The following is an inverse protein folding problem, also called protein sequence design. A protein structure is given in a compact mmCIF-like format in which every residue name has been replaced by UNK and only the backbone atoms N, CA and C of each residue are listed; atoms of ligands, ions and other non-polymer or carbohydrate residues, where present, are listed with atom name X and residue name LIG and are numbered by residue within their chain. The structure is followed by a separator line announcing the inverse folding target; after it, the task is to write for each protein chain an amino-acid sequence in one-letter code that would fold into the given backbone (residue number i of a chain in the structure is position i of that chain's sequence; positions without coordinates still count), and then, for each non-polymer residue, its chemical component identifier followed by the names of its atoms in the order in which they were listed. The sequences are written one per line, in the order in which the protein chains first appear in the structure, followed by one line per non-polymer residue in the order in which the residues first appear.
data_IF_259407236062
#
_entry.id   IF_259407236062
#
_cell.length_a   1.000
_cell.length_b   1.000
_cell.length_c   1.000
_cell.angle_alpha   90.00
_cell.angle_beta   90.00
_cell.angle_gamma   90.00
#
_symmetry.space_group_name_H-M   'P 1'
#
loop_
_entity.id
_entity.type
_entity.pdbx_description
1 polymer ?
#
# COMPACT_ATOMS: atom_id res chain seq x y z
N UNK A 1 2.96 -28.57 -57.27
CA UNK A 1 1.66 -28.56 -55.78
C UNK A 1 1.71 -27.56 -55.05
N UNK A 2 0.38 -26.99 -54.82
CA UNK A 2 0.26 -25.88 -53.96
C UNK A 2 -0.16 -26.14 -52.72
N UNK A 3 0.30 -25.85 -51.92
CA UNK A 3 0.49 -26.15 -50.15
C UNK A 3 -1.09 -25.23 -50.08
N UNK A 4 -1.53 -25.87 -48.96
CA UNK A 4 -2.72 -25.00 -48.29
C UNK A 4 -2.36 -23.94 -47.74
N UNK A 5 -2.94 -22.98 -47.20
CA UNK A 5 -2.62 -22.17 -46.59
C UNK A 5 -2.81 -21.85 -45.06
N UNK A 6 -1.62 -21.14 -44.78
CA UNK A 6 -0.82 -21.18 -43.24
C UNK A 6 -2.09 -20.95 -42.12
N UNK A 7 -1.91 -21.95 -41.31
CA UNK A 7 -3.25 -21.65 -40.21
C UNK A 7 -2.71 -20.38 -39.34
N UNK A 8 -3.68 -20.22 -38.30
CA UNK A 8 -3.04 -19.50 -37.08
C UNK A 8 -2.41 -20.08 -35.72
N UNK A 9 -1.79 -19.63 -34.83
CA UNK A 9 -1.74 -19.86 -33.75
C UNK A 9 -2.10 -18.86 -32.51
N UNK A 10 -3.20 -19.28 -31.70
CA UNK A 10 -3.17 -18.61 -30.42
C UNK A 10 -2.33 -18.68 -29.60
N UNK A 11 -1.59 -17.91 -28.69
CA UNK A 11 -1.11 -17.81 -27.40
C UNK A 11 -1.86 -17.23 -26.26
N UNK A 12 -1.97 -18.36 -25.35
CA UNK A 12 -2.94 -17.39 -24.07
C UNK A 12 -2.15 -17.32 -22.98
N UNK A 13 -1.35 -16.03 -22.53
CA UNK A 13 -0.88 -15.64 -21.52
C UNK A 13 -1.46 -15.79 -20.01
N UNK A 14 -0.77 -16.52 -19.23
CA UNK A 14 -1.51 -16.42 -18.05
C UNK A 14 -0.39 -15.89 -16.85
N UNK A 15 -0.57 -14.62 -16.20
CA UNK A 15 0.45 -14.36 -14.95
C UNK A 15 -0.01 -14.96 -14.13
N UNK A 16 0.83 -15.96 -13.29
CA UNK A 16 0.87 -15.93 -11.67
C UNK A 16 0.66 -14.79 -11.06
N UNK A 17 0.33 -15.01 -9.88
CA UNK A 17 0.42 -13.84 -8.71
C UNK A 17 1.68 -13.59 -8.01
N UNK A 18 1.90 -12.82 -7.97
CA UNK A 18 3.26 -12.82 -7.64
C UNK A 18 2.93 -11.95 -6.01
N UNK A 19 4.29 -12.44 -4.84
CA UNK A 19 3.98 -12.35 -3.37
C UNK A 19 3.92 -10.70 -3.11
N UNK A 20 4.04 -9.67 -3.53
CA UNK A 20 4.38 -8.29 -3.28
C UNK A 20 3.29 -8.00 -3.94
N UNK A 21 3.49 -7.77 -5.22
CA UNK A 21 2.40 -6.58 -6.27
C UNK A 21 0.96 -7.86 -6.82
N UNK A 22 -0.04 -7.24 -6.66
CA UNK A 22 -1.30 -7.46 -7.39
C UNK A 22 -0.94 -5.93 -8.54
N UNK A 23 -2.27 -6.68 -9.61
CA UNK A 23 -2.30 -6.01 -10.84
C UNK A 23 -3.65 -5.38 -10.54
N UNK A 24 -4.44 -4.58 -10.97
CA UNK A 24 -5.40 -3.89 -11.89
C UNK A 24 -5.37 -3.02 -13.12
N UNK A 25 -5.83 -4.10 -13.72
CA UNK A 25 -5.60 -3.31 -15.17
C UNK A 25 -4.37 -3.60 -15.74
N UNK A 26 -3.84 -1.68 -15.66
CA UNK A 26 -2.67 -1.48 -16.06
C UNK A 26 -1.46 -1.14 -14.73
N UNK A 27 -2.70 -0.92 -13.48
CA UNK A 27 -2.41 -0.18 -12.28
C UNK A 27 -1.62 -1.35 -11.54
N UNK A 28 -0.15 -1.20 -10.43
CA UNK A 28 0.13 -2.35 -9.77
C UNK A 28 -0.35 -2.12 -8.46
N UNK A 29 -0.43 -2.96 -7.03
CA UNK A 29 -1.12 -2.91 -6.28
C UNK A 29 0.30 -3.13 -4.99
N UNK A 30 0.50 -2.28 -4.08
CA UNK A 30 1.21 -2.87 -3.32
C UNK A 30 0.73 -2.32 -1.93
N UNK A 31 0.69 -3.44 -0.79
CA UNK A 31 0.18 -2.98 0.74
C UNK A 31 1.43 -3.04 0.92
N UNK A 32 2.07 -2.23 1.89
CA UNK A 32 3.27 -1.46 2.53
C UNK A 32 2.80 -1.41 4.29
N UNK A 33 3.62 -2.11 5.33
CA UNK A 33 3.50 -2.35 6.14
C UNK A 33 4.18 -0.89 7.15
N UNK A 34 3.53 -0.60 7.76
CA UNK A 34 4.15 0.66 8.25
C UNK A 34 3.37 0.81 10.46
N UNK A 35 4.63 1.33 10.91
CA UNK A 35 4.26 1.43 11.98
C UNK A 35 3.39 2.85 12.14
N UNK A 36 2.32 2.79 13.40
CA UNK A 36 1.41 3.60 13.95
C UNK A 36 2.32 4.84 13.86
N UNK A 37 3.23 5.72 14.29
CA UNK A 37 4.37 6.33 14.43
C UNK A 37 4.40 7.35 13.17
N UNK A 38 4.92 6.31 11.67
CA UNK A 38 5.05 6.59 10.60
C UNK A 38 3.87 7.16 10.09
N UNK A 39 2.53 7.14 10.45
CA UNK A 39 1.08 7.38 9.68
C UNK A 39 0.94 8.65 10.63
N UNK A 40 0.85 8.86 12.17
CA UNK A 40 0.78 9.79 12.73
C UNK A 40 1.77 10.91 13.02
N UNK A 41 3.18 11.13 12.75
CA UNK A 41 4.33 11.78 12.65
C UNK A 41 4.64 12.22 11.19
N UNK A 42 4.12 11.37 10.22
CA UNK A 42 4.95 11.38 8.64
C UNK A 42 5.98 11.25 8.69
N UNK A 43 6.40 10.35 7.24
CA UNK A 43 7.14 9.90 7.21
C UNK A 43 7.60 9.68 5.79
N UNK A 44 8.95 8.92 4.87
CA UNK A 44 9.11 8.94 4.21
C UNK A 44 9.89 6.92 3.69
N UNK A 45 8.60 6.41 3.18
CA UNK A 45 8.71 5.02 3.11
C UNK A 45 9.59 4.63 1.87
N UNK A 46 10.07 3.47 1.96
CA UNK A 46 11.28 3.40 0.78
C UNK A 46 9.81 1.74 0.09
N UNK A 47 9.58 1.91 -1.12
CA UNK A 47 8.47 0.96 -1.61
C UNK A 47 8.96 0.71 -2.77
N UNK A 48 8.77 -0.64 -2.93
CA UNK A 48 9.39 -1.91 -4.09
C UNK A 48 8.77 -1.15 -5.37
N UNK A 49 9.14 -1.17 -6.41
CA UNK A 49 8.72 -1.21 -7.58
C UNK A 49 9.37 -2.07 -8.59
N UNK A 50 8.57 -2.49 -9.84
CA UNK A 50 9.27 -3.53 -11.00
C UNK A 50 10.99 -3.00 -11.39
N UNK A 51 11.34 -1.75 -11.39
CA UNK A 51 11.99 -1.64 -11.74
C UNK A 51 13.09 -1.09 -10.38
N UNK A 52 13.05 -1.36 -9.42
CA UNK A 52 13.68 -1.01 -8.10
C UNK A 52 13.07 -0.04 -7.16
N UNK A 53 13.62 0.85 -6.12
CA UNK A 53 12.44 1.60 -5.04
C UNK A 53 12.11 2.70 -5.38
N UNK A 54 11.63 3.20 -4.70
CA UNK A 54 10.84 4.63 -4.80
C UNK A 54 10.30 5.16 -3.28
N UNK A 55 10.96 6.36 -3.12
CA UNK A 55 10.72 7.17 -1.95
C UNK A 55 9.13 7.82 -2.29
N UNK A 56 8.40 7.20 -0.89
CA UNK A 56 6.87 7.89 -1.28
C UNK A 56 6.67 8.50 0.09
N UNK A 57 6.27 9.84 0.15
CA UNK A 57 6.07 10.56 1.43
C UNK A 57 4.67 10.24 1.75
N UNK A 58 4.86 10.24 3.34
CA UNK A 58 3.34 9.84 4.18
C UNK A 58 2.96 11.39 4.89
N UNK A 59 2.05 11.79 4.43
CA UNK A 59 1.97 13.41 5.45
C UNK A 59 1.60 12.58 6.65
N UNK A 60 1.78 13.77 7.80
CA UNK A 60 1.14 13.75 9.22
C UNK A 60 -0.27 13.40 9.00
N UNK A 61 -0.33 12.33 10.10
CA UNK A 61 -1.94 12.01 10.58
C UNK A 61 -2.61 11.65 9.08
N UNK A 62 -2.06 10.47 8.69
CA UNK A 62 -2.16 9.26 7.46
C UNK A 62 -3.45 8.51 8.00
N UNK A 63 -4.63 8.45 7.77
CA UNK A 63 -5.39 6.70 8.09
C UNK A 63 -4.27 5.90 7.53
N UNK A 64 -5.06 4.36 8.55
CA UNK A 64 -5.12 3.21 8.08
C UNK A 64 -5.41 3.09 6.80
N UNK A 65 -5.37 1.85 6.03
CA UNK A 65 -5.09 1.55 4.37
C UNK A 65 -5.86 2.79 3.36
N UNK A 66 -5.11 4.08 3.97
CA UNK A 66 -4.57 4.79 2.91
C UNK A 66 -3.98 4.55 1.41
N UNK A 67 -4.66 4.58 0.28
CA UNK A 67 -3.99 4.78 -0.93
C UNK A 67 -3.22 5.58 -1.17
N UNK A 68 -1.72 5.79 -1.70
CA UNK A 68 -1.13 6.68 -2.17
C UNK A 68 -0.73 6.57 -3.13
N UNK A 69 -0.59 7.23 -3.95
CA UNK A 69 -0.41 7.10 -6.05
C UNK A 69 0.96 7.41 -6.11
N UNK A 70 1.74 6.68 -6.74
CA UNK A 70 2.75 6.36 -7.29
C UNK A 70 2.97 6.33 -8.82
N UNK A 71 3.05 7.95 -9.62
CA UNK A 71 2.50 8.08 -10.80
C UNK A 71 3.51 7.35 -12.10
N UNK A 72 2.93 6.63 -13.19
CA UNK A 72 3.66 6.22 -13.92
C UNK A 72 4.78 4.57 -13.41
N UNK A 73 4.41 4.38 -12.54
CA UNK A 73 5.47 3.22 -11.53
C UNK A 73 4.25 1.89 -11.76
N UNK A 74 3.29 1.84 -12.66
CA UNK A 74 2.28 0.50 -13.26
C UNK A 74 2.92 0.07 -14.65
N UNK A 75 1.92 -1.09 -14.51
CA UNK A 75 2.51 -1.48 -16.16
C UNK A 75 2.64 -0.72 -17.61
N UNK A 76 3.56 -1.27 -18.58
CA UNK A 76 3.72 -0.33 -19.67
C UNK A 76 2.43 -0.26 -20.36
N UNK A 77 1.79 0.81 -20.78
CA UNK A 77 0.82 0.50 -21.93
C UNK A 77 0.89 0.24 -23.45
N UNK A 78 0.26 -0.26 -23.86
CA UNK A 78 0.43 -0.43 -25.43
C UNK A 78 0.34 0.77 -26.15
N UNK A 79 -0.61 1.52 -25.70
CA UNK A 79 -0.42 3.00 -26.62
C UNK A 79 0.53 3.84 -26.09
N UNK A 80 1.63 3.79 -24.83
CA UNK A 80 2.58 4.47 -24.58
C UNK A 80 2.32 4.82 -22.97
N UNK A 81 3.07 5.00 -22.39
CA UNK A 81 3.31 5.19 -21.00
C UNK A 81 3.12 4.05 -20.21
N UNK A 82 2.77 4.66 -18.95
CA UNK A 82 2.11 3.43 -17.99
C UNK A 82 0.94 3.57 -17.21
N UNK A 83 0.61 2.62 -16.47
CA UNK A 83 -0.19 2.82 -15.47
C UNK A 83 0.43 3.28 -14.53
N UNK A 84 -0.05 3.24 -13.12
CA UNK A 84 0.34 3.94 -11.78
C UNK A 84 0.69 2.89 -10.51
N UNK A 85 1.92 2.86 -9.92
CA UNK A 85 1.71 2.22 -8.24
C UNK A 85 0.83 2.73 -7.02
N UNK A 86 -0.24 1.66 -7.00
CA UNK A 86 -0.92 2.14 -5.51
C UNK A 86 -0.56 1.80 -4.54
N UNK A 87 -0.27 2.45 -3.42
CA UNK A 87 0.71 2.38 -2.44
C UNK A 87 -0.33 1.73 -0.83
N UNK A 88 -1.32 0.72 -0.56
CA UNK A 88 -2.07 1.11 0.58
C UNK A 88 -0.82 0.71 2.13
N UNK A 89 -0.96 1.94 2.47
CA UNK A 89 -0.41 1.58 4.02
C UNK A 89 -1.31 0.80 4.82
N UNK A 90 -0.54 0.07 5.93
CA UNK A 90 -1.20 -0.64 6.59
C UNK A 90 -0.36 -0.75 8.05
N UNK A 91 -0.95 -0.40 9.32
CA UNK A 91 -0.31 -0.40 10.21
C UNK A 91 -0.54 -2.31 10.94
N UNK A 92 0.69 -2.07 11.12
CA UNK A 92 1.69 -3.35 11.45
C UNK A 92 1.52 -3.30 13.04
N UNK A 93 0.86 -4.19 14.37
CA UNK A 93 1.21 -3.55 15.23
C UNK A 93 2.23 -5.15 15.92
N UNK A 94 3.44 -4.68 16.37
CA UNK A 94 4.35 -5.85 17.55
C UNK A 94 3.06 -6.31 18.23
N UNK A 95 4.02 -7.95 18.41
CA UNK A 95 3.30 -8.86 18.96
C UNK A 95 3.94 -8.94 20.39
N UNK A 96 4.83 -8.09 20.63
CA UNK A 96 5.97 -8.16 22.10
C UNK A 96 6.38 -6.78 22.08
N UNK A 97 6.28 -6.05 23.44
CA UNK A 97 6.73 -4.86 23.70
C UNK A 97 6.94 -5.05 25.26
N UNK A 98 8.45 -4.48 25.39
CA UNK A 98 8.78 -3.98 26.57
C UNK A 98 9.77 -3.81 26.92
N UNK A 99 10.16 -3.01 28.13
CA UNK A 99 11.45 -1.58 28.18
C UNK A 99 11.04 0.09 27.66
N UNK A 100 11.26 0.23 27.23
CA UNK A 100 11.31 1.82 26.98
C UNK A 100 9.98 1.95 25.72
N UNK A 101 9.66 0.84 24.92
CA UNK A 101 9.28 1.29 23.82
C UNK A 101 7.69 0.85 24.72
N UNK A 102 7.15 -0.10 25.85
CA UNK A 102 6.24 -0.07 26.74
C UNK A 102 5.91 1.31 27.37
N UNK A 103 7.00 1.81 27.94
CA UNK A 103 6.70 3.12 28.64
C UNK A 103 6.05 4.27 28.30
N UNK A 104 7.02 3.90 26.77
CA UNK A 104 6.93 5.04 25.86
C UNK A 104 5.39 4.93 25.14
N UNK A 105 4.77 3.75 25.15
CA UNK A 105 3.50 3.55 24.50
C UNK A 105 2.27 4.22 25.91
N UNK A 106 2.68 3.66 27.12
CA UNK A 106 1.75 3.85 28.29
C UNK A 106 1.62 5.38 28.77
N UNK A 107 2.95 5.96 28.20
CA UNK A 107 2.98 7.77 28.39
C UNK A 107 1.98 8.37 27.27
N UNK A 108 2.34 7.80 26.18
CA UNK A 108 1.32 8.00 24.42
C UNK A 108 -0.30 7.90 25.26
N UNK A 109 -0.50 6.56 25.72
CA UNK A 109 -1.92 6.17 25.94
C UNK A 109 -2.43 7.24 27.00
N UNK A 110 -1.72 7.97 27.96
CA UNK A 110 -2.58 8.40 29.28
C UNK A 110 -2.48 9.88 28.31
N UNK A 111 -1.86 10.38 27.53
CA UNK A 111 -1.92 11.59 26.78
C UNK A 111 -3.08 11.47 25.99
N UNK A 112 -3.11 10.64 24.48
CA UNK A 112 -4.22 10.25 24.36
C UNK A 112 -5.72 10.38 24.72
N UNK A 113 -5.96 9.84 25.83
CA UNK A 113 -7.03 9.54 26.77
C UNK A 113 -7.61 10.85 27.01
N UNK A 114 -6.56 12.32 27.58
CA UNK A 114 -6.73 13.27 27.89
C UNK A 114 -6.94 14.26 26.89
N UNK A 115 -6.24 13.84 25.61
CA UNK A 115 -6.68 14.81 24.69
C UNK A 115 -8.32 14.62 24.32
N UNK A 116 -9.13 14.10 24.86
CA UNK A 116 -10.49 13.63 24.24
C UNK A 116 -10.84 12.49 22.70
N UNK A 117 -9.76 12.28 22.34
CA UNK A 117 -10.01 11.14 21.07
C UNK A 117 -10.16 10.24 21.33
N UNK A 118 -11.18 10.20 20.92
CA UNK A 118 -11.70 8.69 21.06
C UNK A 118 -12.18 7.93 19.85
N UNK A 119 -11.50 6.88 19.46
CA UNK A 119 -11.33 5.91 18.09
C UNK A 119 -12.89 5.67 17.44
N UNK A 120 -13.84 5.17 18.65
CA UNK A 120 -15.36 5.12 18.83
C UNK A 120 -16.25 6.09 18.67
N UNK A 121 -15.65 7.56 18.63
CA UNK A 121 -16.63 8.17 18.57
C UNK A 121 -17.96 8.20 17.71
N UNK A 122 -17.98 7.35 16.60
CA UNK A 122 -18.54 7.24 16.08
C UNK A 122 -19.85 6.36 15.77
N UNK A 123 -19.82 5.29 17.05
CA UNK A 123 -20.38 4.17 16.96
C UNK A 123 -21.46 4.19 17.78
N UNK A 124 -21.50 5.40 18.45
CA UNK A 124 -22.53 5.97 19.08
C UNK A 124 -24.13 6.22 17.44
N UNK A 125 -24.69 5.36 17.26
CA UNK A 125 -25.90 5.04 16.40
C UNK A 125 -26.78 6.13 16.52
N UNK A 126 -27.44 6.63 15.22
CA UNK A 126 -28.15 7.57 15.23
C UNK A 126 -29.23 7.02 15.89
N UNK A 127 -29.83 7.12 17.23
CA UNK A 127 -31.28 7.13 17.48
C UNK A 127 -32.49 8.69 16.55
#
# INVERSE_FOLDING_TARGET
MRGAPSGDLYVTVHVRPDKIFGRDGDDLTVTVPVSFTELALGSTLSVPTLDGTVGVRVPKGTADGRILRVRGRGVPKRSGGSGDLLVTVKVAVPPNLAGAAQEALEAYAAAERSSGFNPRAGWAGNR
#
